data_IF_973333417631
#
_entry.id   IF_973333417631
#
_cell.length_a   1.000
_cell.length_b   1.000
_cell.length_c   1.000
_cell.angle_alpha   90.00
_cell.angle_beta   90.00
_cell.angle_gamma   90.00
#
_symmetry.space_group_name_H-M   'P 1'
#
loop_
_entity.id
_entity.type
_entity.pdbx_description
1 polymer ?
#
# COMPACT_ATOMS: atom_id res chain seq x y z
N UNK A 1 -48.35 -32.81 50.51
CA UNK A 1 -46.20 -32.23 50.74
C UNK A 1 -46.09 -32.67 49.18
N UNK A 2 -45.54 -32.03 48.05
CA UNK A 2 -44.89 -32.91 46.37
C UNK A 2 -45.97 -31.72 45.66
N UNK A 3 -44.80 -30.39 45.45
CA UNK A 3 -44.81 -29.48 44.51
C UNK A 3 -44.24 -30.44 43.34
N UNK A 4 -44.88 -30.42 42.28
CA UNK A 4 -43.80 -31.19 40.65
C UNK A 4 -43.73 -30.09 40.24
N UNK A 5 -42.64 -30.16 39.79
CA UNK A 5 -42.00 -29.31 39.09
C UNK A 5 -42.59 -29.76 37.36
N UNK A 6 -43.14 -28.26 36.90
CA UNK A 6 -44.08 -28.47 35.68
C UNK A 6 -42.68 -28.62 34.25
N UNK A 7 -42.80 -29.76 34.46
CA UNK A 7 -41.95 -29.83 32.59
C UNK A 7 -42.47 -29.24 31.88
N UNK A 8 -41.57 -28.17 31.31
CA UNK A 8 -42.06 -27.55 29.89
C UNK A 8 -41.29 -28.45 28.64
N UNK A 9 -42.50 -28.87 28.31
CA UNK A 9 -42.49 -29.88 26.93
C UNK A 9 -42.28 -29.05 25.73
N UNK A 10 -40.99 -28.81 25.98
CA UNK A 10 -39.94 -27.83 24.79
C UNK A 10 -40.46 -28.74 23.13
N UNK A 11 -40.86 -29.82 23.38
CA UNK A 11 -41.64 -30.36 21.76
C UNK A 11 -42.71 -30.10 21.30
N UNK A 12 -43.43 -29.47 22.16
CA UNK A 12 -44.83 -28.02 22.19
C UNK A 12 -44.48 -26.96 21.13
N UNK A 13 -43.22 -26.40 21.15
CA UNK A 13 -43.11 -25.39 20.75
C UNK A 13 -42.84 -25.50 18.91
N UNK A 14 -44.59 -25.71 18.23
CA UNK A 14 -44.74 -25.66 16.75
C UNK A 14 -43.88 -24.51 16.42
N UNK A 15 -42.46 -24.80 15.75
CA UNK A 15 -42.40 -23.86 14.57
C UNK A 15 -43.44 -23.11 13.78
N UNK A 16 -42.85 -21.89 13.73
CA UNK A 16 -44.44 -21.48 12.65
C UNK A 16 -43.94 -22.52 11.29
N UNK A 17 -44.73 -23.28 10.94
CA UNK A 17 -45.23 -23.53 9.15
C UNK A 17 -44.58 -22.44 8.07
N UNK A 18 -42.79 -22.56 8.19
CA UNK A 18 -42.01 -22.01 7.16
C UNK A 18 -42.54 -21.95 5.98
N UNK A 19 -42.92 -21.06 5.53
CA UNK A 19 -44.07 -20.87 4.09
C UNK A 19 -42.92 -21.53 3.37
N UNK A 20 -43.51 -22.80 2.01
CA UNK A 20 -42.33 -23.02 1.47
C UNK A 20 -42.26 -22.22 0.33
N UNK A 21 -41.20 -21.65 -0.12
CA UNK A 21 -40.25 -21.02 -1.07
C UNK A 21 -41.32 -21.03 -2.35
N UNK A 22 -41.93 -21.88 -2.33
CA UNK A 22 -43.49 -21.78 -3.65
C UNK A 22 -44.57 -20.71 -3.67
N UNK A 23 -44.66 -20.26 -2.08
CA UNK A 23 -45.80 -19.89 -1.23
C UNK A 23 -45.91 -17.72 -1.46
N UNK A 24 -44.20 -17.77 -2.08
CA UNK A 24 -43.83 -16.35 -2.45
C UNK A 24 -44.12 -16.35 -4.10
N UNK A 25 -44.82 -15.61 -4.24
CA UNK A 25 -45.55 -15.11 -5.65
C UNK A 25 -43.76 -14.71 -6.62
N UNK A 26 -42.92 -14.22 -5.95
CA UNK A 26 -41.99 -13.71 -6.77
C UNK A 26 -40.08 -14.78 -6.42
N UNK A 27 -40.67 -15.85 -5.65
CA UNK A 27 -39.78 -16.76 -5.48
C UNK A 27 -38.40 -16.90 -6.74
N UNK A 28 -39.40 -17.32 -7.87
CA UNK A 28 -38.39 -17.44 -9.08
C UNK A 28 -37.95 -16.34 -9.51
N UNK A 29 -38.75 -15.13 -9.15
CA UNK A 29 -38.18 -13.87 -10.40
C UNK A 29 -37.19 -13.73 -9.53
N UNK A 30 -36.91 -13.59 -8.35
CA UNK A 30 -35.94 -13.43 -7.42
C UNK A 30 -34.60 -14.31 -7.66
N UNK A 31 -34.55 -15.79 -7.64
CA UNK A 31 -33.87 -16.69 -7.81
C UNK A 31 -33.22 -16.05 -9.50
N UNK A 32 -33.80 -16.48 -10.36
CA UNK A 32 -32.87 -15.80 -11.49
C UNK A 32 -32.39 -14.89 -11.84
N UNK A 33 -33.42 -13.89 -11.12
CA UNK A 33 -32.41 -12.32 -11.02
C UNK A 33 -30.76 -12.66 -10.02
N UNK A 34 -30.90 -13.25 -8.89
CA UNK A 34 -29.36 -13.83 -8.37
C UNK A 34 -28.47 -14.58 -8.99
N UNK A 35 -29.60 -15.75 -9.75
CA UNK A 35 -28.34 -16.54 -10.81
C UNK A 35 -27.98 -15.68 -12.21
N UNK A 36 -28.56 -14.65 -12.58
CA UNK A 36 -28.16 -13.93 -13.90
C UNK A 36 -26.71 -12.85 -13.21
N UNK A 37 -27.03 -12.29 -12.19
CA UNK A 37 -25.83 -11.45 -11.82
C UNK A 37 -24.96 -11.99 -11.13
N UNK A 38 -25.01 -13.76 -10.95
CA UNK A 38 -23.79 -14.15 -10.27
C UNK A 38 -22.84 -14.52 -11.61
N UNK A 39 -23.72 -15.10 -12.41
CA UNK A 39 -23.42 -15.31 -13.92
C UNK A 39 -22.41 -14.07 -14.34
N UNK A 40 -23.10 -13.00 -14.48
CA UNK A 40 -22.99 -11.29 -15.06
C UNK A 40 -21.17 -11.05 -13.88
N UNK A 41 -21.17 -11.49 -12.34
CA UNK A 41 -19.95 -11.39 -11.78
C UNK A 41 -18.48 -12.33 -12.37
N UNK A 42 -19.36 -13.27 -12.57
CA UNK A 42 -18.27 -14.86 -12.88
C UNK A 42 -17.68 -14.73 -14.31
N UNK A 43 -18.43 -13.96 -15.64
CA UNK A 43 -18.26 -13.97 -16.37
C UNK A 43 -17.27 -12.29 -16.80
N UNK A 44 -17.52 -11.11 -16.02
CA UNK A 44 -17.02 -10.02 -16.27
C UNK A 44 -15.54 -10.16 -15.34
N UNK A 45 -15.76 -10.65 -13.99
CA UNK A 45 -14.79 -10.68 -12.71
C UNK A 45 -13.23 -10.92 -13.36
N UNK A 46 -12.63 -11.73 -14.27
CA UNK A 46 -11.25 -12.26 -14.97
C UNK A 46 -11.12 -11.56 -16.75
N UNK A 47 -12.54 -10.38 -16.98
CA UNK A 47 -11.85 -9.55 -18.07
C UNK A 47 -11.03 -9.24 -18.83
N UNK A 48 -10.73 -8.13 -17.68
CA UNK A 48 -9.95 -7.54 -17.33
C UNK A 48 -8.26 -8.43 -17.48
N UNK A 49 -8.09 -8.93 -16.58
CA UNK A 49 -6.98 -9.98 -16.97
C UNK A 49 -6.79 -10.82 -17.92
N UNK A 50 -7.93 -11.39 -18.66
CA UNK A 50 -7.49 -12.37 -19.65
C UNK A 50 -7.10 -11.33 -21.46
N UNK A 51 -7.29 -9.96 -20.96
CA UNK A 51 -7.30 -9.32 -22.49
C UNK A 51 -5.93 -8.45 -22.11
N UNK A 52 -5.38 -8.33 -21.27
CA UNK A 52 -3.66 -8.62 -20.44
C UNK A 52 -2.92 -9.40 -20.91
N UNK A 53 -4.04 -10.69 -20.46
CA UNK A 53 -3.03 -11.88 -20.89
C UNK A 53 -2.54 -12.02 -22.32
N UNK A 54 -4.09 -11.68 -22.83
CA UNK A 54 -3.36 -11.98 -24.84
C UNK A 54 -2.88 -10.69 -25.34
N UNK A 55 -3.16 -9.15 -24.38
CA UNK A 55 -1.98 -8.40 -24.91
C UNK A 55 -0.11 -8.31 -24.73
N UNK A 56 -0.27 -9.19 -23.66
CA UNK A 56 1.06 -9.40 -23.15
C UNK A 56 1.80 -10.70 -23.31
N UNK A 57 0.93 -11.49 -24.36
CA UNK A 57 0.88 -13.11 -24.80
C UNK A 57 2.59 -13.08 -24.69
N UNK A 58 3.29 -12.69 -25.44
CA UNK A 58 5.04 -12.61 -26.43
C UNK A 58 5.41 -12.72 -24.95
N UNK A 59 5.17 -12.09 -24.15
CA UNK A 59 5.99 -12.29 -22.89
C UNK A 59 5.70 -13.39 -21.84
N UNK A 60 4.98 -14.17 -21.99
CA UNK A 60 4.33 -15.20 -21.44
C UNK A 60 5.99 -16.40 -21.58
N UNK A 61 6.62 -16.64 -22.42
CA UNK A 61 7.73 -17.18 -22.55
C UNK A 61 9.13 -16.93 -21.71
N UNK A 62 8.92 -15.81 -21.62
CA UNK A 62 9.85 -15.27 -21.48
C UNK A 62 9.55 -13.31 -20.69
N UNK A 63 9.20 -13.61 -18.89
CA UNK A 63 8.32 -12.36 -18.74
C UNK A 63 9.69 -11.32 -18.63
N UNK A 64 10.61 -11.53 -18.04
CA UNK A 64 12.00 -10.88 -18.03
C UNK A 64 12.73 -9.91 -19.21
N UNK A 65 12.24 -10.50 -20.79
CA UNK A 65 12.04 -9.04 -21.83
C UNK A 65 11.50 -8.40 -21.70
N UNK A 66 10.41 -8.10 -20.87
CA UNK A 66 9.67 -6.60 -20.67
C UNK A 66 10.30 -5.31 -20.15
N UNK A 67 10.37 -4.29 -21.14
CA UNK A 67 10.84 -3.29 -20.56
C UNK A 67 9.78 -2.61 -19.50
N UNK A 68 10.48 -1.84 -18.56
CA UNK A 68 9.83 -1.12 -17.85
C UNK A 68 8.47 -0.28 -17.92
N UNK A 69 8.30 0.33 -19.07
CA UNK A 69 7.10 1.08 -19.77
C UNK A 69 5.88 -0.19 -19.78
N UNK A 70 6.44 -0.78 -20.87
CA UNK A 70 5.35 -2.12 -20.37
C UNK A 70 5.24 -2.85 -18.93
N UNK A 71 5.81 -3.24 -18.16
CA UNK A 71 5.82 -3.64 -16.57
C UNK A 71 5.05 -2.95 -15.93
N UNK A 72 5.04 -1.38 -16.07
CA UNK A 72 4.22 -0.14 -15.49
C UNK A 72 2.72 -0.46 -15.98
N UNK A 73 2.32 -0.71 -17.17
CA UNK A 73 1.26 -0.94 -17.53
C UNK A 73 0.75 -1.69 -16.70
N UNK A 74 1.04 -3.15 -16.76
CA UNK A 74 0.80 -4.61 -16.24
C UNK A 74 0.55 -4.39 -14.78
N UNK A 75 1.44 -4.12 -14.09
CA UNK A 75 1.19 -3.28 -12.68
C UNK A 75 -0.22 -2.84 -12.48
N UNK A 76 -0.47 -1.79 -13.30
CA UNK A 76 -1.64 -0.56 -13.07
C UNK A 76 -3.01 -1.57 -13.11
N UNK A 77 -3.30 -2.62 -13.54
CA UNK A 77 -4.45 -3.71 -13.38
C UNK A 77 -4.46 -4.06 -12.19
N UNK A 78 -3.52 -5.23 -12.01
CA UNK A 78 -3.40 -5.28 -10.20
C UNK A 78 -3.53 -4.29 -9.19
N UNK A 79 -2.53 -3.12 -9.52
CA UNK A 79 -2.69 -2.17 -8.45
C UNK A 79 -3.87 -1.61 -8.71
N UNK A 80 -4.56 -0.62 -9.42
CA UNK A 80 -5.46 0.08 -9.57
C UNK A 80 -6.39 -0.37 -10.15
N UNK A 81 -6.83 -1.63 -10.55
CA UNK A 81 -7.87 -2.12 -11.13
C UNK A 81 -8.98 -3.56 -10.36
N UNK A 82 -7.73 -4.66 -9.75
CA UNK A 82 -8.27 -5.55 -9.05
C UNK A 82 -7.68 -5.61 -7.56
N UNK A 83 -6.74 -5.45 -7.41
CA UNK A 83 -6.23 -5.33 -5.78
C UNK A 83 -6.05 -4.14 -4.73
N UNK A 84 -6.21 -2.54 -5.53
CA UNK A 84 -6.26 -1.81 -5.11
C UNK A 84 -6.12 -1.52 -3.92
N UNK A 85 -7.13 -2.48 -2.38
CA UNK A 85 -6.90 -2.09 -1.40
C UNK A 85 -5.71 -2.67 -0.85
N UNK A 86 -5.47 -4.25 -1.14
CA UNK A 86 -4.88 -4.59 -0.75
C UNK A 86 -3.27 -4.30 -0.68
N UNK A 87 -2.71 -3.54 -2.13
CA UNK A 87 -1.53 -2.99 -2.55
C UNK A 87 -1.42 -1.65 -1.70
N UNK A 88 -2.46 -0.62 -1.01
CA UNK A 88 -2.13 0.64 -0.57
C UNK A 88 -2.00 -0.04 0.96
N UNK A 89 -2.32 -0.71 1.35
CA UNK A 89 -2.96 -1.54 3.03
C UNK A 89 -1.44 -2.10 2.86
N UNK A 90 -0.93 -3.05 2.11
CA UNK A 90 0.31 -3.82 2.28
C UNK A 90 1.52 -2.53 2.43
N UNK A 91 1.29 -1.12 1.51
CA UNK A 91 2.42 -0.54 1.85
C UNK A 91 2.39 -0.11 3.23
N UNK A 92 1.78 0.42 4.38
CA UNK A 92 2.18 0.69 5.49
C UNK A 92 3.00 -0.33 6.42
N UNK A 93 2.51 -1.78 6.29
CA UNK A 93 3.40 -2.96 6.31
C UNK A 93 4.57 -3.40 5.65
N UNK A 94 4.70 -2.81 4.49
CA UNK A 94 5.94 -2.31 3.91
C UNK A 94 7.25 -1.48 4.66
N UNK A 95 6.55 -0.39 5.04
CA UNK A 95 6.82 0.91 6.12
C UNK A 95 7.44 0.08 7.40
N UNK A 96 6.83 -0.22 8.17
CA UNK A 96 6.54 -1.09 9.18
C UNK A 96 7.91 -2.28 9.28
N UNK A 97 8.14 -2.81 7.89
CA UNK A 97 8.92 -3.49 7.84
C UNK A 97 10.38 -3.38 8.00
N UNK A 98 10.62 -2.26 7.25
CA UNK A 98 11.62 -1.51 7.16
C UNK A 98 12.60 -0.86 8.48
N UNK A 99 11.84 -0.83 9.31
CA UNK A 99 11.85 -0.44 10.84
C UNK A 99 12.52 -1.32 11.38
N UNK A 100 12.66 -3.32 10.87
CA UNK A 100 12.97 -4.28 11.16
C UNK A 100 14.39 -4.27 11.23
N UNK A 101 15.08 -3.38 10.09
CA UNK A 101 16.57 -3.18 9.84
C UNK A 101 17.16 -2.22 10.99
N UNK A 102 17.95 -3.44 11.96
CA UNK A 102 18.38 -2.43 13.21
C UNK A 102 19.24 -0.95 12.64
N UNK A 103 20.33 -1.89 11.98
CA UNK A 103 21.47 -0.35 11.48
C UNK A 103 20.51 0.79 11.21
N UNK A 104 19.58 0.48 10.37
CA UNK A 104 19.13 1.96 9.13
C UNK A 104 17.85 2.76 10.51
N UNK A 105 17.69 2.08 11.36
CA UNK A 105 16.78 2.57 12.85
C UNK A 105 17.33 4.09 13.32
N UNK A 106 18.61 3.86 13.65
CA UNK A 106 19.74 4.50 14.06
C UNK A 106 18.81 6.25 13.86
N UNK A 107 18.94 6.09 12.42
CA UNK A 107 18.66 7.33 11.86
C UNK A 107 17.45 8.07 11.36
N UNK A 108 16.99 7.27 11.54
CA UNK A 108 15.20 7.50 11.58
C UNK A 108 14.67 7.95 12.96
N UNK A 109 15.21 7.19 14.11
CA UNK A 109 15.27 7.96 15.60
C UNK A 109 15.90 9.47 15.60
N UNK A 110 17.39 9.49 15.54
CA UNK A 110 17.72 10.76 15.17
C UNK A 110 17.24 11.75 14.23
N UNK A 111 16.63 11.30 13.34
CA UNK A 111 15.97 12.29 12.62
C UNK A 111 14.07 13.36 12.95
N UNK A 112 13.97 11.98 14.03
CA UNK A 112 12.26 12.70 14.09
C UNK A 112 11.16 12.72 13.26
N UNK A 113 11.46 12.09 12.41
CA UNK A 113 10.74 12.49 11.31
C UNK A 113 9.29 10.89 11.32
N UNK A 114 9.70 9.61 11.51
CA UNK A 114 8.54 8.52 11.91
C UNK A 114 9.02 7.68 13.07
N UNK A 115 10.05 8.10 14.23
CA UNK A 115 9.99 8.15 15.73
C UNK A 115 9.75 9.14 16.37
N UNK A 116 8.52 10.63 16.46
CA UNK A 116 8.03 11.33 16.92
C UNK A 116 7.02 11.87 16.36
N UNK A 117 5.94 11.54 17.26
CA UNK A 117 4.46 11.68 17.11
C UNK A 117 3.78 13.28 16.05
N UNK A 118 4.36 14.62 15.95
CA UNK A 118 4.24 15.67 15.54
C UNK A 118 4.43 15.21 14.08
N UNK A 119 5.39 14.80 13.60
CA UNK A 119 5.94 14.77 12.18
C UNK A 119 5.74 13.21 11.42
N UNK A 120 5.20 12.23 12.21
CA UNK A 120 4.55 10.85 11.61
C UNK A 120 3.74 10.85 10.94
N UNK A 121 2.83 11.42 10.78
CA UNK A 121 1.35 11.98 10.18
C UNK A 121 1.83 12.13 9.01
N UNK A 122 2.50 13.55 8.83
CA UNK A 122 3.55 13.77 7.82
C UNK A 122 3.81 13.41 6.74
N UNK A 123 5.25 12.57 7.81
CA UNK A 123 5.95 11.92 6.71
C UNK A 123 5.45 10.63 6.17
N UNK A 124 4.53 9.73 7.05
CA UNK A 124 3.50 9.02 5.86
C UNK A 124 2.79 9.20 4.59
N UNK A 125 2.11 10.66 5.06
CA UNK A 125 1.42 11.39 4.05
C UNK A 125 2.25 11.60 2.65
N UNK A 126 3.61 12.00 2.79
CA UNK A 126 4.86 12.81 1.98
C UNK A 126 5.27 11.70 1.44
N UNK A 127 5.08 10.11 1.80
CA UNK A 127 6.22 9.37 1.39
C UNK A 127 4.99 8.43 0.84
N UNK A 128 3.69 8.56 1.21
CA UNK A 128 2.39 8.20 -0.14
C UNK A 128 2.27 9.03 -1.07
N UNK A 129 2.35 9.83 -1.19
CA UNK A 129 2.09 10.56 -2.48
C UNK A 129 3.50 10.74 -2.74
N UNK A 130 4.66 10.92 -2.96
CA UNK A 130 5.99 10.80 -3.62
C UNK A 130 5.98 9.69 -4.42
N UNK A 131 5.80 8.40 -3.55
CA UNK A 131 5.64 6.97 -4.14
C UNK A 131 4.41 6.77 -5.41
N UNK A 132 3.31 7.32 -4.84
CA UNK A 132 1.94 7.65 -5.50
C UNK A 132 2.71 8.09 -6.95
N UNK A 133 3.22 9.06 -7.27
CA UNK A 133 3.42 10.05 -7.99
C UNK A 133 4.45 9.30 -9.43
N UNK A 134 5.60 8.70 -8.66
CA UNK A 134 6.43 7.67 -9.56
C UNK A 134 5.75 6.68 -9.68
N UNK A 135 4.92 5.59 -9.13
CA UNK A 135 4.45 4.27 -8.83
C UNK A 135 3.52 4.33 -10.05
N UNK A 136 2.35 4.93 -9.67
CA UNK A 136 1.09 5.20 -10.53
C UNK A 136 1.15 6.03 -11.75
N UNK A 137 1.92 7.50 -11.79
CA UNK A 137 1.98 7.89 -12.49
C UNK A 137 3.06 7.97 -13.78
N UNK A 138 4.20 7.34 -13.65
CA UNK A 138 4.97 7.03 -14.38
C UNK A 138 6.27 8.38 -13.41
N UNK A 139 7.29 6.92 -13.70
CA UNK A 139 9.15 7.81 -13.00
C UNK A 139 9.37 8.92 -14.66
N UNK A 140 8.88 8.44 -15.53
CA UNK A 140 8.97 9.66 -16.79
C UNK A 140 7.92 10.45 -16.80
N UNK A 141 6.91 10.79 -16.18
CA UNK A 141 6.20 11.71 -16.05
C UNK A 141 7.02 13.10 -15.39
N UNK A 142 6.21 14.63 -15.86
CA UNK A 142 7.14 15.61 -14.99
C UNK A 142 6.76 15.36 -13.47
N UNK A 143 5.74 15.08 -13.42
CA UNK A 143 5.20 14.68 -11.55
C UNK A 143 6.08 13.58 -11.02
N UNK A 144 6.22 12.45 -11.62
CA UNK A 144 6.71 11.43 -11.56
C UNK A 144 8.28 11.06 -11.37
N UNK A 145 8.65 11.97 -11.98
CA UNK A 145 10.18 12.60 -11.90
C UNK A 145 10.64 13.47 -11.11
N UNK A 146 9.95 14.31 -10.86
CA UNK A 146 10.20 15.56 -9.72
C UNK A 146 10.12 14.86 -8.32
N UNK A 147 9.00 13.91 -8.46
CA UNK A 147 8.80 12.90 -6.66
C UNK A 147 10.23 12.22 -6.77
N UNK A 148 10.44 11.47 -8.10
CA UNK A 148 11.54 10.34 -7.57
C UNK A 148 12.81 11.01 -7.33
N UNK A 149 13.05 12.37 -7.83
CA UNK A 149 14.04 13.41 -7.63
C UNK A 149 14.29 14.07 -6.24
N UNK A 150 13.19 14.24 -6.08
CA UNK A 150 13.15 14.62 -4.33
C UNK A 150 13.53 13.70 -3.65
N UNK A 151 12.80 12.62 -4.02
CA UNK A 151 13.32 11.16 -2.79
C UNK A 151 14.78 11.20 -2.80
N UNK A 152 15.47 11.34 -3.87
CA UNK A 152 16.83 11.12 -3.96
C UNK A 152 17.65 12.66 -3.26
N UNK A 153 17.00 13.47 -3.52
CA UNK A 153 17.70 14.54 -2.90
C UNK A 153 17.73 14.57 -1.30
N UNK A 154 16.70 14.06 -0.72
CA UNK A 154 16.60 13.86 0.82
C UNK A 154 16.92 12.83 1.17
N UNK A 155 17.32 11.60 0.67
CA UNK A 155 18.41 10.79 0.96
C UNK A 155 19.57 11.11 0.84
N UNK A 156 19.96 11.86 -0.29
CA UNK A 156 21.29 12.30 -0.15
C UNK A 156 21.60 13.28 0.97
N UNK A 157 20.79 13.80 1.47
CA UNK A 157 21.04 14.83 2.85
C UNK A 157 22.01 13.86 4.27
N UNK A 158 21.71 12.68 3.89
CA UNK A 158 22.35 11.54 4.79
C UNK A 158 23.21 10.94 4.49
N UNK A 159 24.09 10.87 3.26
CA UNK A 159 25.02 10.33 2.62
C UNK A 159 25.37 8.84 3.28
N UNK A 160 26.82 8.85 3.47
CA UNK A 160 26.73 7.38 3.92
C UNK A 160 26.16 6.51 5.07
N UNK A 161 25.04 7.50 5.90
CA UNK A 161 24.12 6.89 7.08
C UNK A 161 23.12 5.88 6.58
N UNK A 162 22.74 6.04 4.83
CA UNK A 162 21.82 5.25 4.94
C UNK A 162 22.49 4.22 3.33
N UNK A 163 22.82 3.05 3.76
CA UNK A 163 23.99 1.74 3.38
C UNK A 163 22.96 1.56 2.02
N UNK A 164 24.30 0.94 0.77
CA UNK A 164 23.62 0.02 -0.36
C UNK A 164 22.74 -1.03 -0.04
N UNK A 165 23.09 -2.13 0.94
CA UNK A 165 22.14 -2.66 1.44
C UNK A 165 20.89 -2.44 1.82
N UNK A 166 21.13 -1.72 2.81
CA UNK A 166 19.75 -0.68 3.23
C UNK A 166 18.99 -0.72 2.21
N UNK A 167 19.23 0.28 1.09
CA UNK A 167 18.48 1.03 0.34
C UNK A 167 18.09 -0.33 -0.81
N UNK A 168 18.81 -2.25 -0.82
CA UNK A 168 18.31 -2.38 -2.07
C UNK A 168 17.39 -3.60 -0.91
N UNK A 169 17.27 -3.61 0.16
CA UNK A 169 16.65 -4.48 0.92
C UNK A 169 15.16 -3.75 0.99
N UNK A 170 15.03 -2.14 1.26
CA UNK A 170 14.21 -1.73 0.89
C UNK A 170 13.05 -1.68 0.21
N UNK A 171 13.94 -1.74 -1.31
CA UNK A 171 13.63 -1.72 -2.34
C UNK A 171 13.23 -3.25 -2.84
N UNK A 172 13.41 -4.40 -2.61
CA UNK A 172 13.13 -5.36 -2.45
C UNK A 172 11.97 -5.50 -1.32
N UNK A 173 11.51 -5.00 -0.03
CA UNK A 173 10.47 -5.16 0.57
C UNK A 173 9.33 -4.30 -0.27
N UNK A 174 9.52 -3.20 -0.80
CA UNK A 174 8.36 -2.38 -1.71
C UNK A 174 7.74 -3.25 -2.92
N UNK A 175 8.75 -4.70 -3.09
CA UNK A 175 8.15 -5.52 -4.19
C UNK A 175 7.58 -6.53 -3.83
N UNK A 176 7.81 -7.42 -2.39
CA UNK A 176 7.92 -8.36 -2.39
C UNK A 176 6.41 -8.36 -1.49
N UNK A 177 6.28 -7.48 -0.17
CA UNK A 177 5.81 -7.07 0.05
C UNK A 177 4.12 -6.87 -0.77
N UNK A 178 3.96 -6.25 -1.52
CA UNK A 178 3.01 -6.10 -2.35
C UNK A 178 2.55 -7.66 -2.73
N UNK A 179 3.64 -8.41 -3.63
CA UNK A 179 3.05 -9.43 -3.85
C UNK A 179 2.67 -10.50 -2.68
N UNK A 180 3.61 -10.59 -1.62
CA UNK A 180 2.68 -11.41 -0.35
C UNK A 180 1.52 -11.24 0.15
N UNK A 181 1.39 -9.95 0.33
CA UNK A 181 -0.04 -9.39 0.93
C UNK A 181 -1.01 -9.91 -0.44
N UNK A 182 -0.92 -9.76 -1.42
CA UNK A 182 -1.91 -9.66 -2.56
C UNK A 182 -2.30 -11.37 -2.93
N UNK A 183 -1.19 -12.12 -2.74
CA UNK A 183 -1.48 -13.57 -2.70
C UNK A 183 -1.88 -14.50 -1.95
N UNK A 184 -1.70 -13.76 -0.72
CA UNK A 184 -2.15 -14.38 0.91
C UNK A 184 -3.82 -13.61 0.94
N UNK A 185 -4.04 -12.40 0.79
CA UNK A 185 -5.48 -11.96 1.38
C UNK A 185 -5.99 -11.36 0.17
N UNK A 186 -5.66 -11.71 -1.51
CA UNK A 186 -6.82 -11.09 -2.26
C UNK A 186 -7.39 -12.25 -3.04
N UNK A 187 -8.76 -11.59 -3.60
CA UNK A 187 -9.49 -12.82 -4.11
C UNK A 187 -9.09 -13.66 -5.59
N UNK A 188 -8.05 -13.14 -5.66
CA UNK A 188 -6.85 -13.62 -6.90
C UNK A 188 -5.58 -13.40 -6.04
N UNK A 189 -4.08 -14.60 -6.75
CA UNK A 189 -3.04 -14.59 -6.65
C UNK A 189 -2.96 -13.43 -7.73
N UNK A 190 -1.40 -13.11 -7.68
CA UNK A 190 -0.57 -12.12 -9.43
C UNK A 190 -0.22 -13.29 -10.17
N UNK A 191 -0.37 -13.00 -11.02
CA UNK A 191 0.27 -14.02 -12.40
C UNK A 191 2.01 -13.64 -12.23
N UNK A 192 2.47 -14.91 -12.62
CA UNK A 192 4.00 -14.49 -12.62
C UNK A 192 4.58 -13.50 -13.60
N UNK A 193 3.66 -13.01 -14.63
CA UNK A 193 3.95 -11.80 -15.66
C UNK A 193 3.36 -10.80 -14.27
N UNK A 194 2.93 -10.24 -13.88
CA UNK A 194 2.47 -9.87 -13.25
C UNK A 194 3.55 -9.18 -11.79
N UNK A 195 3.76 -10.54 -11.46
CA UNK A 195 5.04 -10.45 -10.13
C UNK A 195 6.37 -9.37 -11.33
N UNK A 196 6.42 -10.47 -12.19
CA UNK A 196 8.11 -9.91 -13.05
C UNK A 196 7.58 -8.61 -13.36
N UNK A 197 6.70 -8.11 -13.77
CA UNK A 197 6.48 -6.85 -13.72
C UNK A 197 6.42 -5.98 -13.00
N UNK A 198 6.19 -5.95 -11.35
CA UNK A 198 6.38 -4.90 -10.33
C UNK A 198 8.35 -5.53 -9.92
N UNK A 199 8.76 -6.53 -10.24
CA UNK A 199 10.49 -6.38 -10.35
C UNK A 199 11.14 -5.53 -11.23
N UNK A 200 10.88 -5.45 -12.80
CA UNK A 200 11.59 -4.72 -13.72
C UNK A 200 11.21 -3.27 -12.98
N UNK A 201 9.85 -3.02 -13.23
CA UNK A 201 9.32 -1.75 -12.61
C UNK A 201 10.13 -0.82 -11.70
N UNK A 202 10.59 -1.78 -10.24
CA UNK A 202 10.87 -1.33 -9.16
C UNK A 202 12.48 -1.23 -9.28
N UNK A 203 13.31 -2.14 -10.17
CA UNK A 203 14.27 -2.43 -10.85
C UNK A 203 15.05 -1.49 -11.39
N UNK A 204 13.96 -0.58 -12.41
CA UNK A 204 14.40 0.38 -12.66
C UNK A 204 14.15 1.90 -12.08
N UNK A 205 13.32 1.84 -10.91
CA UNK A 205 13.41 2.86 -9.49
C UNK A 205 14.61 2.92 -8.64
N UNK A 206 15.17 1.99 -8.38
CA UNK A 206 16.60 1.24 -7.95
C UNK A 206 17.45 1.66 -9.11
N UNK A 207 17.57 1.38 -10.29
CA UNK A 207 18.80 2.34 -10.82
C UNK A 207 18.56 4.05 -10.99
N UNK A 208 17.59 4.46 -11.32
CA UNK A 208 17.16 5.68 -10.65
C UNK A 208 17.48 6.56 -9.71
N UNK A 209 17.47 5.61 -8.03
CA UNK A 209 17.82 5.77 -7.43
C UNK A 209 19.90 5.75 -7.10
N UNK A 210 20.41 5.12 -7.82
CA UNK A 210 21.96 4.86 -7.96
C UNK A 210 22.04 3.27 -6.67
N UNK A 211 20.87 2.54 -6.92
CA UNK A 211 21.45 0.92 -6.33
C UNK A 211 22.35 0.27 -7.14
N UNK A 212 23.25 0.16 -6.05
CA UNK A 212 24.17 -1.16 -6.69
C UNK A 212 23.90 -2.59 -6.79
N UNK A 213 24.24 -3.51 -7.41
CA UNK A 213 23.96 -4.74 -7.64
C UNK A 213 22.70 -5.74 -7.30
N UNK A 214 21.70 -4.79 -8.10
CA UNK A 214 20.13 -5.27 -7.70
C UNK A 214 20.31 -6.68 -8.38
N UNK A 215 19.88 -7.84 -7.75
CA UNK A 215 20.15 -8.99 -8.06
C UNK A 215 19.06 -9.00 -9.55
N UNK A 216 19.29 -9.80 -10.60
CA UNK A 216 18.72 -9.89 -11.50
C UNK A 216 17.68 -10.26 -12.49
N UNK A 217 17.23 -11.17 -11.40
CA UNK A 217 15.75 -12.26 -11.08
C UNK A 217 15.39 -11.60 -9.94
N UNK A 218 13.52 -12.14 -9.54
CA UNK A 218 12.89 -11.67 -8.36
C UNK A 218 13.23 -12.86 -7.53
N UNK A 219 13.25 -14.11 -7.91
CA UNK A 219 13.92 -15.18 -7.43
C UNK A 219 14.98 -14.88 -6.44
N UNK A 220 16.32 -13.99 -7.27
CA UNK A 220 17.45 -14.16 -6.67
C UNK A 220 17.73 -12.57 -5.89
N UNK A 221 16.12 -11.73 -5.70
CA UNK A 221 16.43 -11.10 -5.00
C UNK A 221 15.57 -11.29 -3.08
N UNK A 222 14.69 -12.56 -3.41
CA UNK A 222 14.51 -13.07 -3.02
C UNK A 222 15.13 -13.70 -1.81
N UNK A 223 16.21 -14.25 -2.69
CA UNK A 223 17.34 -14.96 -1.59
C UNK A 223 18.33 -13.83 -0.96
N UNK A 224 18.33 -12.84 -2.16
CA UNK A 224 19.38 -11.89 -1.60
C UNK A 224 19.25 -11.37 -0.23
N UNK A 225 17.04 -10.96 -0.55
CA UNK A 225 16.64 -10.27 1.09
C UNK A 225 16.10 -11.18 1.87
N UNK A 226 15.86 -12.61 1.72
CA UNK A 226 16.13 -13.44 2.99
C UNK A 226 17.98 -13.93 3.69
N UNK A 227 18.71 -13.77 2.99
CA UNK A 227 20.13 -14.05 3.53
C UNK A 227 20.52 -12.52 4.46
N UNK A 228 20.26 -11.49 4.29
CA UNK A 228 20.57 -9.76 4.44
C UNK A 228 19.42 -10.04 5.88
N UNK A 229 18.36 -10.30 5.56
CA UNK A 229 17.35 -10.05 6.67
C UNK A 229 17.59 -11.10 8.03
N UNK A 230 18.18 -12.29 7.73
CA UNK A 230 18.78 -13.22 8.87
C UNK A 230 19.80 -12.40 9.74
N UNK A 231 20.53 -11.65 9.21
CA UNK A 231 21.94 -10.91 9.89
C UNK A 231 21.48 -9.49 10.34
N UNK A 232 20.55 -8.95 9.58
CA UNK A 232 20.17 -7.30 9.68
C UNK A 232 18.86 -6.88 10.56
N UNK A 233 18.04 -7.95 10.61
CA UNK A 233 16.81 -7.87 10.92
C UNK A 233 16.69 -8.50 12.42
N UNK A 234 17.19 -7.60 13.20
CA UNK A 234 17.41 -7.97 14.50
C UNK A 234 16.92 -7.04 15.55
N UNK A 235 16.77 -7.02 16.81
CA UNK A 235 16.08 -5.95 17.73
C UNK A 235 17.18 -4.91 17.78
N UNK A 236 16.60 -3.62 17.85
CA UNK A 236 17.13 -3.02 18.59
C UNK A 236 15.86 -1.89 19.38
N UNK A 237 16.34 -0.87 20.12
CA UNK A 237 15.32 0.18 21.02
C UNK A 237 14.54 0.77 19.52
N UNK A 238 15.44 1.32 19.00
CA UNK A 238 15.25 2.36 17.99
C UNK A 238 14.25 1.69 16.84
N UNK A 239 14.53 0.56 16.63
CA UNK A 239 13.06 -0.39 15.86
C UNK A 239 11.95 -0.32 16.46
N UNK A 240 12.00 -0.22 18.07
CA UNK A 240 10.59 -0.21 18.57
C UNK A 240 10.02 0.84 18.57
N UNK A 241 10.83 1.83 18.87
CA UNK A 241 10.74 3.71 19.21
C UNK A 241 9.50 4.23 17.47
N UNK A 242 10.18 3.60 16.60
CA UNK A 242 9.74 3.95 15.36
C UNK A 242 8.40 2.95 14.94
N UNK A 243 8.37 2.05 15.40
CA UNK A 243 7.36 1.13 15.11
C UNK A 243 6.20 1.57 16.11
N UNK A 244 6.24 2.02 17.71
CA UNK A 244 5.27 2.02 18.24
C UNK A 244 4.70 3.90 17.76
N UNK A 245 5.32 4.53 17.14
CA UNK A 245 4.87 5.90 16.90
C UNK A 245 3.86 5.70 15.81
N UNK A 246 4.28 4.54 14.39
CA UNK A 246 3.57 4.60 13.56
C UNK A 246 2.64 3.73 14.10
N UNK A 247 2.34 2.88 14.99
CA UNK A 247 1.49 2.11 15.30
C UNK A 247 0.43 3.01 15.65
N UNK A 248 0.55 3.51 16.38
CA UNK A 248 -0.07 4.81 17.31
C UNK A 248 -0.83 5.60 16.49
N UNK A 249 0.37 6.15 15.69
CA UNK A 249 -0.23 7.23 14.59
C UNK A 249 -1.72 6.32 13.50
N UNK A 250 -0.81 5.30 13.54
CA UNK A 250 -2.69 4.19 13.09
C UNK A 250 -3.74 3.96 13.52
N UNK A 251 -3.67 3.95 15.10
CA UNK A 251 -4.53 3.51 16.25
C UNK A 251 -5.36 5.31 16.35
N UNK A 252 -4.48 6.33 15.55
CA UNK A 252 -5.87 7.79 16.26
C UNK A 252 -7.33 7.33 15.75
N UNK A 253 -7.32 6.93 14.87
CA UNK A 253 -9.12 6.84 14.81
C UNK A 253 -9.63 5.69 14.92
N UNK A 254 -9.10 4.80 15.78
CA UNK A 254 -9.48 3.58 16.79
C UNK A 254 -9.98 3.85 17.89
N UNK A 255 -11.26 4.01 17.98
CA UNK A 255 -11.99 4.20 19.82
C UNK A 255 -10.86 4.01 21.31
N UNK A 256 -10.68 4.77 21.91
CA UNK A 256 -9.79 3.93 22.78
C UNK A 256 -9.84 2.17 23.38
N UNK A 257 -10.93 2.02 23.71
CA UNK A 257 -11.53 1.29 24.09
C UNK A 257 -11.18 -0.48 23.18
N UNK A 258 -11.38 -0.28 21.83
CA UNK A 258 -10.61 -1.34 20.94
C UNK A 258 -9.10 -1.06 20.60
N UNK A 259 -8.18 -0.09 21.05
CA UNK A 259 -6.94 -0.36 20.26
C UNK A 259 -6.58 -1.25 21.06
N UNK A 260 -6.88 -1.69 21.96
CA UNK A 260 -5.99 -3.07 22.66
C UNK A 260 -6.24 -3.79 21.51
N UNK A 261 -7.34 -4.09 20.94
CA UNK A 261 -7.85 -5.23 20.12
C UNK A 261 -6.88 -5.23 18.57
N UNK A 262 -7.08 -4.13 18.34
CA UNK A 262 -6.49 -3.54 17.09
C UNK A 262 -4.94 -3.65 16.84
N UNK A 263 -4.22 -3.06 17.86
CA UNK A 263 -2.90 -3.53 18.15
C UNK A 263 -2.87 -5.25 18.15
N UNK A 264 -3.06 -5.95 18.57
CA UNK A 264 -3.19 -7.39 18.61
C UNK A 264 -3.18 -8.00 16.70
N UNK A 265 -3.88 -6.90 16.53
CA UNK A 265 -4.87 -7.11 14.63
C UNK A 265 -3.12 -7.35 13.91
N UNK A 266 -2.76 -6.05 14.41
CA UNK A 266 -1.58 -5.72 13.31
C UNK A 266 -0.03 -6.44 13.91
N UNK A 267 -0.07 -7.15 14.99
CA UNK A 267 0.94 -7.67 15.55
C UNK A 267 0.89 -9.29 14.70
N UNK A 268 -0.74 -9.75 14.31
CA UNK A 268 -1.00 -10.58 13.59
C UNK A 268 -0.60 -11.07 12.32
N UNK A 269 -0.38 -9.53 11.70
CA UNK A 269 -0.37 -9.44 10.26
C UNK A 269 1.15 -9.13 10.02
N UNK A 270 2.21 -8.53 11.02
CA UNK A 270 3.24 -8.78 10.71
C UNK A 270 4.18 -9.71 10.80
N UNK A 271 5.23 -10.75 10.23
CA UNK A 271 5.75 -11.41 9.74
C UNK A 271 6.86 -11.63 11.09
N UNK A 272 6.66 -13.15 11.41
CA UNK A 272 7.57 -13.26 12.46
C UNK A 272 8.79 -12.83 12.77
N UNK A 273 9.77 -12.65 11.97
CA UNK A 273 11.07 -12.20 12.40
C UNK A 273 11.06 -10.54 12.40
N UNK A 274 10.05 -10.17 11.38
CA UNK A 274 9.62 -8.23 11.28
C UNK A 274 9.18 -8.46 12.97
N UNK A 275 8.21 -9.15 13.56
CA UNK A 275 7.58 -9.52 14.42
C UNK A 275 8.71 -9.14 15.60
N UNK A 276 9.08 -10.09 15.73
CA UNK A 276 10.74 -10.24 16.57
C UNK A 276 11.40 -9.02 16.85
N UNK A 277 11.86 -8.22 15.57
CA UNK A 277 12.96 -7.51 15.47
C UNK A 277 12.39 -6.26 15.82
N UNK A 278 11.41 -6.06 15.89
CA UNK A 278 10.27 -4.88 16.32
C UNK A 278 10.27 -4.69 17.82
N UNK A 279 10.38 -6.32 18.43
CA UNK A 279 10.37 -6.46 20.01
C UNK A 279 8.99 -6.61 20.50
N UNK A 280 8.18 -6.84 19.49
CA UNK A 280 6.52 -7.10 19.87
C UNK A 280 5.96 -8.17 20.10
N UNK A 281 5.51 -8.95 20.75
CA UNK A 281 4.68 -9.97 21.71
C UNK A 281 4.21 -10.49 20.32
N UNK A 282 3.86 -12.06 20.71
CA UNK A 282 3.27 -13.01 19.64
C UNK A 282 2.32 -12.57 19.44
N UNK A 283 1.60 -12.51 18.45
CA UNK A 283 -0.03 -12.48 18.13
C UNK A 283 -0.63 -14.19 18.42
N UNK A 284 -1.42 -13.80 19.61
CA UNK A 284 -2.35 -14.89 19.97
C UNK A 284 -2.52 -15.73 18.70
N UNK A 285 -2.57 -17.19 18.59
CA UNK A 285 -2.95 -17.94 17.42
C UNK A 285 -4.94 -18.17 17.30
N UNK A 286 -4.98 -17.80 18.41
CA UNK A 286 -6.86 -17.68 17.80
C UNK A 286 -7.19 -16.11 17.08
N UNK A 287 -5.98 -14.90 17.20
CA UNK A 287 -6.02 -13.40 16.44
C UNK A 287 -5.80 -13.91 15.19
N UNK A 288 -4.95 -14.65 15.14
CA UNK A 288 -4.12 -15.32 13.20
C UNK A 288 -5.33 -15.65 12.88
N UNK A 289 -5.50 -16.76 12.92
CA UNK A 289 -6.92 -17.53 12.83
C UNK A 289 -8.18 -16.47 12.44
N UNK A 290 -8.38 -15.56 13.08
CA UNK A 290 -9.23 -15.00 13.24
C UNK A 290 -9.20 -13.59 11.23
N UNK A 291 -8.14 -12.97 11.79
CA UNK A 291 -7.67 -11.78 11.19
C UNK A 291 -7.71 -12.61 9.52
N UNK A 292 -6.84 -14.02 9.08
CA UNK A 292 -6.68 -14.38 7.87
C UNK A 292 -8.00 -14.78 7.82
N UNK A 293 -8.95 -15.68 8.30
CA UNK A 293 -10.60 -16.00 8.03
C UNK A 293 -10.92 -14.55 7.56
N UNK A 294 -10.74 -13.94 8.39
CA UNK A 294 -11.26 -11.91 7.74
C UNK A 294 -10.69 -11.86 6.47
N UNK A 295 -10.02 -11.66 6.09
CA UNK A 295 -9.56 -11.29 4.72
C UNK A 295 -9.93 -12.38 3.63
N UNK A 296 -9.76 -13.66 4.05
CA UNK A 296 -10.41 -14.97 3.29
C UNK A 296 -12.30 -14.45 2.52
N UNK A 297 -12.92 -14.14 4.03
CA UNK A 297 -14.22 -14.11 3.45
C UNK A 297 -14.41 -12.94 2.99
N UNK A 298 -13.62 -11.40 3.12
CA UNK A 298 -13.40 -10.55 2.46
C UNK A 298 -13.37 -10.82 1.14
N UNK A 299 -11.87 -11.67 0.93
CA UNK A 299 -11.66 -12.68 -0.57
C UNK A 299 -13.35 -12.92 -1.06
N UNK A 300 -13.73 -13.72 -1.25
CA UNK A 300 -14.64 -14.42 -1.15
C UNK A 300 -15.64 -13.86 -1.87
N UNK A 301 -16.07 -13.09 -0.93
CA UNK A 301 -17.32 -12.02 -0.91
C UNK A 301 -17.07 -10.96 -2.13
N UNK A 302 -15.54 -10.24 -2.38
CA UNK A 302 -15.23 -9.32 -3.03
C UNK A 302 -15.15 -10.43 -4.97
N UNK A 303 -15.09 -11.81 -4.99
CA UNK A 303 -14.84 -12.73 -5.34
C UNK A 303 -15.69 -12.37 -6.74
N UNK A 304 -16.84 -13.34 -5.82
CA UNK A 304 -18.18 -14.14 -6.75
C UNK A 304 -19.15 -13.30 -6.15
N UNK A 305 -19.28 -11.99 -5.35
CA UNK A 305 -20.65 -11.08 -5.14
C UNK A 305 -20.37 -9.79 -5.45
N UNK A 306 -19.56 -9.38 -5.31
CA UNK A 306 -19.70 -8.27 -6.39
C UNK A 306 -18.88 -7.83 -8.04
N UNK A 307 -19.39 -7.21 -9.01
CA UNK A 307 -19.22 -6.89 -10.06
C UNK A 307 -17.31 -6.53 -9.75
N UNK A 308 -17.08 -6.80 -10.63
CA UNK A 308 -15.47 -5.73 -10.88
C UNK A 308 -15.66 -4.38 -11.12
N UNK A 309 -14.87 -3.64 -10.87
CA UNK A 309 -14.99 -2.24 -11.55
C UNK A 309 -14.89 -2.03 -12.70
N UNK A 310 -15.68 -0.84 -13.00
CA UNK A 310 -15.65 -0.79 -14.86
C UNK A 310 -14.39 0.20 -15.20
N UNK A 311 -13.81 0.64 -14.64
CA UNK A 311 -12.78 1.62 -14.44
C UNK A 311 -11.88 1.27 -13.40
N UNK A 312 -10.41 1.66 -14.04
CA UNK A 312 -9.40 1.60 -12.20
C UNK A 312 -9.73 2.89 -11.80
N UNK A 313 -9.02 2.80 -10.28
CA UNK A 313 -8.95 3.76 -9.45
C UNK A 313 -7.70 4.90 -9.63
N UNK A 314 -8.29 5.97 -9.66
CA UNK A 314 -7.17 6.65 -10.35
C UNK A 314 -6.87 8.15 -8.67
N UNK A 315 -5.66 6.94 -8.20
CA UNK A 315 -4.77 7.81 -6.60
C UNK A 315 -4.32 9.24 -6.80
N UNK A 316 -4.27 9.71 -8.20
CA UNK A 316 -3.06 10.26 -8.58
C UNK A 316 -3.94 11.98 -8.04
N UNK A 317 -3.43 12.73 -7.28
CA UNK A 317 -3.63 14.18 -6.46
C UNK A 317 -3.68 14.96 -8.05
N UNK A 318 -5.08 15.63 -8.11
CA UNK A 318 -5.52 16.52 -9.47
C UNK A 318 -4.86 17.84 -8.63
N UNK A 319 -4.51 18.65 -10.03
CA UNK A 319 -4.11 20.20 -9.79
C UNK A 319 -5.23 21.13 -9.83
N UNK A 320 -5.08 22.03 -8.81
CA UNK A 320 -6.12 23.00 -8.54
C UNK A 320 -6.43 23.96 -10.10
N UNK A 321 -6.85 24.04 -10.76
CA UNK A 321 -7.00 25.20 -12.05
C UNK A 321 -5.94 26.81 -11.86
N UNK A 322 -6.36 27.40 -10.51
CA UNK A 322 -5.65 28.60 -10.54
C UNK A 322 -4.78 28.89 -9.54
N UNK A 323 -4.25 27.65 -8.56
CA UNK A 323 -2.69 27.87 -8.50
C UNK A 323 -1.83 26.75 -9.25
N UNK A 324 -2.38 26.07 -9.66
CA UNK A 324 -1.40 24.46 -10.02
C UNK A 324 -1.53 24.07 -8.90
N UNK A 325 -1.26 23.78 -7.97
CA UNK A 325 -1.17 23.12 -6.69
C UNK A 325 -2.02 21.29 -6.90
N UNK A 326 -1.32 20.15 -6.10
CA UNK A 326 -1.86 18.92 -6.63
C UNK A 326 -2.50 19.09 -5.15
N UNK A 327 -3.76 18.31 -4.60
CA UNK A 327 -4.53 18.25 -3.71
C UNK A 327 -5.06 16.64 -4.04
N UNK A 328 -4.88 15.54 -3.33
CA UNK A 328 -5.42 14.28 -3.25
C UNK A 328 -6.82 14.25 -3.09
N UNK A 329 -7.42 13.38 -4.23
CA UNK A 329 -8.85 13.25 -4.83
C UNK A 329 -9.79 12.70 -3.18
N UNK A 330 -9.08 11.58 -2.26
CA UNK A 330 -9.70 11.87 -1.03
C UNK A 330 -8.30 11.79 -0.16
N UNK A 331 -8.55 12.35 1.20
CA UNK A 331 -7.91 11.93 2.52
C UNK A 331 -7.34 10.58 2.36
N UNK A 332 -6.10 10.32 2.15
CA UNK A 332 -4.91 9.21 2.32
C UNK A 332 -4.86 8.80 3.10
N UNK A 333 -4.40 9.66 4.25
CA UNK A 333 -4.31 9.22 5.76
C UNK A 333 -5.11 9.58 6.85
N UNK A 334 -4.92 9.56 7.88
CA UNK A 334 -5.35 9.94 9.20
C UNK A 334 -5.55 11.22 9.17
N UNK A 335 -4.16 11.76 8.97
CA UNK A 335 -4.61 13.65 8.86
C UNK A 335 -4.49 14.04 7.64
N UNK A 336 -5.42 14.92 7.26
CA UNK A 336 -5.69 15.36 5.82
C UNK A 336 -4.69 16.01 5.63
N UNK A 337 -3.40 16.62 5.36
CA UNK A 337 -2.66 16.51 4.36
C UNK A 337 -2.61 17.29 3.36
N UNK A 338 -2.86 18.47 2.76
CA UNK A 338 -3.08 18.86 1.25
C UNK A 338 -4.36 18.24 1.05
N UNK A 339 -5.11 18.25 2.03
CA UNK A 339 -6.41 18.17 1.32
C UNK A 339 -7.27 20.05 1.19
N UNK A 340 -7.70 20.17 0.40
CA UNK A 340 -8.26 21.33 0.25
C UNK A 340 -9.41 21.51 1.41
N UNK A 341 -9.32 22.96 1.78
CA UNK A 341 -10.42 23.84 2.59
C UNK A 341 -11.28 23.95 2.27
N UNK A 342 -12.49 22.86 2.00
CA UNK A 342 -13.76 23.51 2.04
C UNK A 342 -15.06 23.07 2.85
N UNK A 343 -16.13 23.05 2.72
CA UNK A 343 -17.30 23.00 3.76
C UNK A 343 -17.47 21.49 3.68
N UNK A 344 -17.31 21.14 2.61
CA UNK A 344 -17.79 19.34 2.36
C UNK A 344 -16.45 18.32 3.52
N UNK A 345 -15.20 19.16 2.70
CA UNK A 345 -14.22 18.34 3.42
C UNK A 345 -14.18 18.51 5.23
N UNK A 346 -14.48 20.04 5.29
CA UNK A 346 -14.50 19.79 7.05
C UNK A 346 -15.65 19.16 7.92
N UNK A 347 -16.92 19.41 6.85
CA UNK A 347 -18.33 18.15 7.24
C UNK A 347 -17.60 16.95 7.36
N UNK A 348 -17.48 16.52 6.25
CA UNK A 348 -16.77 15.49 6.40
C UNK A 348 -15.62 14.32 7.33
N UNK A 349 -14.50 15.22 7.79
CA UNK A 349 -13.48 15.67 8.96
C UNK A 349 -14.61 14.95 10.35
N UNK A 350 -15.34 16.02 10.05
CA UNK A 350 -15.97 16.30 11.96
C UNK A 350 -16.80 15.00 11.69
N UNK A 351 -17.33 13.68 10.87
CA UNK A 351 -18.12 13.22 10.93
C UNK A 351 -17.49 12.00 11.14
N UNK A 352 -16.03 11.38 10.66
CA UNK A 352 -15.32 10.26 10.46
C UNK A 352 -14.31 11.08 11.49
N UNK A 353 -13.60 11.73 11.87
CA UNK A 353 -12.23 11.82 12.54
C UNK A 353 -12.38 12.41 13.84
N UNK A 354 -13.42 13.56 14.46
CA UNK A 354 -13.29 14.21 15.23
C UNK A 354 -12.44 15.81 14.70
N UNK A 355 -12.56 16.98 15.37
CA UNK A 355 -12.44 18.49 15.48
C UNK A 355 -10.66 18.25 15.21
N UNK A 356 -10.02 17.69 15.38
CA UNK A 356 -8.60 17.81 15.27
C UNK A 356 -8.21 17.20 13.88
N UNK A 357 -8.75 16.43 13.01
CA UNK A 357 -8.46 16.39 11.67
C UNK A 357 -9.26 17.25 10.26
N UNK A 358 -9.25 18.49 11.07
CA UNK A 358 -10.01 19.53 9.84
C UNK A 358 -9.09 19.94 9.08
N UNK A 359 -8.98 19.71 7.61
CA UNK A 359 -7.85 20.82 6.91
C UNK A 359 -8.21 22.02 6.75
N UNK A 360 -6.82 22.30 6.80
CA UNK A 360 -6.64 23.59 6.97
C UNK A 360 -5.27 23.91 6.78
N UNK A 361 -5.05 26.02 7.25
CA UNK A 361 -3.22 25.73 7.16
C UNK A 361 -2.17 25.17 7.81
N UNK A 362 -2.48 24.37 8.92
CA UNK A 362 -1.97 23.33 9.80
C UNK A 362 -1.17 22.74 8.78
N UNK A 363 -2.33 21.65 8.01
CA UNK A 363 -2.38 20.73 7.28
C UNK A 363 -2.14 20.95 5.65
N UNK A 364 -1.34 22.26 5.17
CA UNK A 364 -0.75 22.56 4.10
C UNK A 364 -2.32 22.49 3.02
N UNK A 365 -3.39 23.07 3.69
CA UNK A 365 -4.50 22.78 2.96
C UNK A 365 -4.35 23.60 1.20
N UNK A 366 -3.41 24.24 1.13
CA UNK A 366 -2.77 25.04 -0.06
C UNK A 366 -2.46 24.10 -1.37
N UNK A 367 -2.67 22.69 -0.63
CA UNK A 367 -1.83 21.22 -1.47
C UNK A 367 -0.56 21.58 -1.85
N UNK A 368 0.01 20.77 -2.66
CA UNK A 368 1.80 20.64 -2.87
C UNK A 368 2.22 20.87 -4.30
N UNK A 369 3.44 20.72 -4.31
CA UNK A 369 4.56 20.19 -5.87
C UNK A 369 5.38 19.28 -5.76
N UNK A 370 5.56 18.61 -6.20
CA UNK A 370 6.09 17.06 -5.91
C UNK A 370 7.76 17.52 -5.18
N UNK A 371 8.44 18.25 -5.51
CA UNK A 371 9.85 19.20 -5.25
C UNK A 371 9.80 19.79 -3.77
N UNK A 372 7.96 19.86 -3.26
CA UNK A 372 8.30 20.09 -1.85
C UNK A 372 8.05 19.63 -0.76
N UNK A 373 7.49 17.99 -1.45
CA UNK A 373 7.27 16.69 -0.65
C UNK A 373 8.45 16.60 0.67
N UNK A 374 8.27 16.27 2.09
CA UNK A 374 8.93 15.86 2.63
C UNK A 374 9.34 16.98 3.85
N UNK A 375 10.34 16.92 4.97
CA UNK A 375 10.48 18.07 6.21
C UNK A 375 10.69 19.23 5.64
N UNK A 376 9.84 20.04 6.37
CA UNK A 376 9.31 21.32 6.00
C UNK A 376 10.33 22.19 5.95
N UNK A 377 11.96 21.85 6.67
CA UNK A 377 13.08 22.38 6.29
C UNK A 377 13.46 22.61 4.95
N UNK A 378 13.42 21.33 4.26
CA UNK A 378 13.39 20.86 3.03
C UNK A 378 12.44 21.06 1.78
N UNK A 379 11.82 21.94 2.37
CA UNK A 379 10.90 22.19 1.10
C UNK A 379 11.19 23.74 0.30
N UNK A 380 12.08 24.50 0.52
CA UNK A 380 12.61 25.64 -0.12
C UNK A 380 14.22 24.92 -1.01
N UNK A 381 14.37 24.86 0.05
CA UNK A 381 16.17 24.27 -0.23
C UNK A 381 16.21 23.01 -1.26
N UNK A 382 15.61 22.58 -1.69
CA UNK A 382 16.27 21.49 -2.87
C UNK A 382 15.53 21.88 -4.35
N UNK A 383 14.64 22.76 -4.27
CA UNK A 383 14.14 23.28 -5.47
C UNK A 383 14.56 23.30 -7.01
N UNK A 384 15.81 23.72 -6.68
CA UNK A 384 16.52 23.84 -8.74
C UNK A 384 17.29 22.58 -8.65
N UNK A 385 17.71 21.81 -8.16
CA UNK A 385 18.32 20.48 -7.90
C UNK A 385 17.60 19.18 -8.41
N UNK A 386 16.27 19.83 -7.47
CA UNK A 386 15.37 18.50 -8.12
C UNK A 386 14.70 18.51 -9.26
N UNK A 387 14.67 19.92 -9.99
CA UNK A 387 13.65 20.20 -10.88
C UNK A 387 14.81 19.79 -12.15
N UNK A 388 16.53 20.25 -11.70
CA UNK A 388 17.44 19.80 -12.57
C UNK A 388 17.56 18.14 -12.70
N UNK A 389 17.69 17.41 -11.91
CA UNK A 389 18.01 16.05 -11.78
C UNK A 389 16.16 14.79 -12.53
N UNK A 390 15.16 16.03 -12.33
CA UNK A 390 14.03 15.65 -12.57
C UNK A 390 13.74 15.40 -14.25
N UNK A 391 14.29 16.50 -14.77
CA UNK A 391 14.67 17.01 -16.16
C UNK A 391 15.73 16.05 -16.76
N UNK A 392 17.09 15.44 -16.19
CA UNK A 392 17.77 14.19 -16.34
C UNK A 392 17.55 12.77 -16.25
N UNK A 393 16.63 12.74 -15.65
CA UNK A 393 15.65 11.61 -15.24
C UNK A 393 14.64 11.39 -16.63
N UNK A 394 14.17 11.99 -16.89
CA UNK A 394 13.65 12.03 -18.10
C UNK A 394 13.96 12.16 -19.47
N UNK A 395 15.33 12.82 -19.90
CA UNK A 395 15.99 12.34 -20.84
C UNK A 395 16.73 10.83 -21.04
N UNK A 396 17.05 10.30 -19.48
CA UNK A 396 17.66 9.17 -19.88
C UNK A 396 16.25 8.39 -19.85
N UNK A 397 14.90 8.34 -19.38
CA UNK A 397 14.07 7.25 -20.06
C UNK A 397 13.50 7.76 -21.19
N UNK A 398 13.73 9.24 -21.88
CA UNK A 398 13.45 9.02 -23.06
C UNK A 398 14.17 8.05 -24.19
N UNK A 399 15.58 8.23 -23.51
CA UNK A 399 16.94 7.27 -24.05
C UNK A 399 16.52 5.61 -24.16
N UNK A 400 15.96 5.24 -23.21
CA UNK A 400 15.00 3.96 -22.77
C UNK A 400 15.65 3.19 -21.67
N UNK A 401 16.11 4.26 -20.69
CA UNK A 401 16.71 3.70 -19.52
C UNK A 401 17.87 2.80 -19.09
N UNK A 402 17.94 2.07 -17.98
CA UNK A 402 18.89 1.57 -17.99
C UNK A 402 19.42 0.31 -18.87
N UNK A 403 18.16 -0.35 -19.17
CA UNK A 403 18.31 -1.60 -20.20
C UNK A 403 19.02 -0.87 -21.52
N UNK A 404 19.20 -0.25 -21.95
CA UNK A 404 20.17 0.27 -22.96
C UNK A 404 21.12 1.28 -23.09
N UNK A 405 21.00 2.02 -22.33
CA UNK A 405 22.23 3.17 -21.34
C UNK A 405 23.32 2.51 -19.95
N UNK A 406 22.31 1.71 -19.46
CA UNK A 406 22.85 1.44 -17.94
C UNK A 406 22.73 2.76 -16.66
N UNK A 407 23.30 2.52 -15.71
CA UNK A 407 22.69 3.51 -14.56
C UNK A 407 23.51 4.43 -14.70
N UNK A 408 23.32 5.67 -15.12
CA UNK A 408 24.45 7.68 -14.69
C UNK A 408 24.16 7.65 -13.56
N UNK A 409 22.88 7.36 -12.51
CA UNK A 409 22.87 7.87 -11.29
C UNK A 409 23.87 7.43 -10.30
N UNK A 410 24.40 8.15 -9.54
CA UNK A 410 25.25 7.82 -8.26
C UNK A 410 24.45 8.34 -7.01
N UNK A 411 24.36 7.18 -6.67
CA UNK A 411 24.33 7.77 -5.02
C UNK A 411 25.53 7.54 -4.02
N UNK A 412 25.99 8.84 -3.71
CA UNK A 412 27.47 9.40 -2.80
C UNK A 412 27.29 8.88 -1.55
#
# INVERSE_FOLDING_TARGET
>A
MGVQADSVDFLSLRLPKVAALHDFPYAWTIAIGVLGYLILVRALRFRALRKLEREYAHLLKDPYAMDYKAAHKIMHLSMLYDCPFIFAFSGQFSLLKTFAIASGTELLAKTRQLSACPNVGRRINDTALITTEFVVGSMDSERGSRALAKMNWIHRQYGDKITQPEMLHTLGVNIMEGIRWVNTYEWRKLTYLEQVAMFVYWKEVGNRMGIKDIPPTIEKLAEWTEEYEQTAMVYSDNNRKCADVSVDFFLKHVSPPLRGFFRKVMMALLEERTRNALGYPAASRTIEVFVYRFFRLRAFVVRNLFLPRLRPIDPLAKADKKSGRLHPVKQQSIEPWYVKDTVWHKLSALLSGGSQYIPGPKFKSEGYLPEELGPAKFENMSRDAVLKEAEAMRSYGAEGGAAIIGCPFRFN
#
